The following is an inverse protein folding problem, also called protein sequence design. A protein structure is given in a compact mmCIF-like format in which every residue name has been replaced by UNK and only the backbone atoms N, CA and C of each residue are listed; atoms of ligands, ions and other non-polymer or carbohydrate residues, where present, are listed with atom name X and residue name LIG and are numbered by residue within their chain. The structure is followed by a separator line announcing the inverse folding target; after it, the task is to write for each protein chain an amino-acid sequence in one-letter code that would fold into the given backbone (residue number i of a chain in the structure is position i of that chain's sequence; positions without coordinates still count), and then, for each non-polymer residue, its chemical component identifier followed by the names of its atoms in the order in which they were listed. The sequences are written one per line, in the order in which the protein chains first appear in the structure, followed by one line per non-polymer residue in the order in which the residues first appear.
data_IF_214060678059
#
_entry.id   IF_214060678059
#
_cell.length_a   1.000
_cell.length_b   1.000
_cell.length_c   1.000
_cell.angle_alpha   90.00
_cell.angle_beta   90.00
_cell.angle_gamma   90.00
#
_symmetry.space_group_name_H-M   'P 1'
#
loop_
_entity.id
_entity.type
_entity.pdbx_description
1 polymer ?
#
# COMPACT_ATOMS: atom_id res chain seq x y z
N UNK A 1 31.78 8.02 44.44
CA UNK A 1 33.11 7.49 44.05
C UNK A 1 32.85 5.97 43.68
N UNK A 2 33.31 5.65 42.51
CA UNK A 2 32.61 3.35 42.21
C UNK A 2 33.85 3.20 42.64
N UNK A 3 33.36 2.24 43.02
CA UNK A 3 34.00 0.95 43.78
C UNK A 3 35.37 0.58 43.12
N UNK A 4 36.60 0.34 43.44
CA UNK A 4 38.04 0.18 42.55
C UNK A 4 37.40 -1.26 42.10
N UNK A 5 36.78 -2.59 42.56
CA UNK A 5 36.11 -3.48 41.93
C UNK A 5 35.41 -3.45 40.51
N UNK A 6 34.87 -2.32 40.65
CA UNK A 6 33.54 -2.08 39.53
C UNK A 6 34.60 -0.85 38.47
N UNK A 7 35.48 -0.89 38.90
CA UNK A 7 36.27 0.08 37.69
C UNK A 7 37.16 -1.44 37.34
N UNK A 8 37.14 -2.51 37.93
CA UNK A 8 38.16 -3.58 37.42
C UNK A 8 37.29 -4.45 36.03
N UNK A 9 35.71 -4.52 36.64
CA UNK A 9 34.97 -4.94 35.98
C UNK A 9 34.50 -4.45 34.55
N UNK A 10 34.01 -2.94 34.58
CA UNK A 10 34.01 -2.30 33.48
C UNK A 10 34.76 -2.40 32.13
N UNK A 11 36.64 -2.40 33.02
CA UNK A 11 37.55 -2.44 32.04
C UNK A 11 37.63 -3.99 31.36
N UNK A 12 37.80 -4.65 32.17
CA UNK A 12 37.25 -6.56 31.55
C UNK A 12 36.40 -6.80 30.49
N UNK A 13 34.98 -5.70 30.36
CA UNK A 13 33.84 -6.34 29.73
C UNK A 13 34.23 -5.12 28.03
N UNK A 14 34.84 -4.07 29.02
CA UNK A 14 35.06 -3.53 27.40
C UNK A 14 36.22 -4.07 26.49
N UNK A 15 37.19 -4.45 27.57
CA UNK A 15 38.27 -5.27 26.58
C UNK A 15 38.06 -6.54 25.75
N UNK A 16 37.10 -7.17 26.46
CA UNK A 16 36.45 -8.60 25.64
C UNK A 16 35.69 -7.88 24.63
N UNK A 17 35.03 -7.01 24.72
CA UNK A 17 34.35 -6.37 23.27
C UNK A 17 34.69 -6.34 22.30
N UNK A 18 36.37 -5.37 23.29
CA UNK A 18 37.08 -4.94 21.74
C UNK A 18 37.82 -6.11 20.91
N UNK A 19 38.22 -7.37 21.70
CA UNK A 19 38.55 -8.39 21.42
C UNK A 19 37.48 -9.42 20.06
N UNK A 20 36.40 -9.60 20.60
CA UNK A 20 35.49 -10.40 20.09
C UNK A 20 35.18 -9.67 18.70
N UNK A 21 35.30 -8.21 18.70
CA UNK A 21 34.70 -7.01 17.92
C UNK A 21 36.20 -7.24 16.59
N UNK A 22 37.06 -7.20 17.40
CA UNK A 22 38.48 -7.16 16.51
C UNK A 22 39.03 -8.80 15.71
N UNK A 23 38.54 -10.26 16.31
CA UNK A 23 38.55 -11.13 15.93
C UNK A 23 37.52 -11.72 14.84
N UNK A 24 36.11 -11.24 15.19
CA UNK A 24 34.98 -11.37 14.25
C UNK A 24 34.22 -13.10 15.20
N UNK A 25 34.67 -12.77 16.15
CA UNK A 25 34.29 -13.99 16.93
C UNK A 25 32.75 -13.93 17.12
N UNK A 26 32.38 -14.76 16.48
CA UNK A 26 30.67 -15.01 15.73
C UNK A 26 29.79 -15.90 16.91
N UNK A 27 30.32 -17.05 17.45
CA UNK A 27 30.27 -17.41 18.86
C UNK A 27 29.99 -16.66 19.78
N UNK A 28 30.42 -15.06 19.86
CA UNK A 28 29.99 -14.65 21.58
C UNK A 28 29.26 -13.43 20.85
N UNK A 29 28.50 -13.54 20.40
CA UNK A 29 27.64 -12.62 19.60
C UNK A 29 26.18 -12.91 21.14
N UNK A 30 25.77 -13.36 21.59
CA UNK A 30 25.30 -13.83 22.68
C UNK A 30 26.21 -12.91 23.87
N UNK A 31 26.56 -12.68 24.05
CA UNK A 31 27.90 -12.09 24.74
C UNK A 31 28.12 -10.39 24.68
N UNK A 32 27.71 -10.04 23.17
CA UNK A 32 27.60 -9.02 23.49
C UNK A 32 26.37 -8.51 22.83
N UNK A 33 25.71 -9.12 23.02
CA UNK A 33 23.62 -8.87 23.62
C UNK A 33 23.82 -8.50 24.91
N UNK A 34 23.83 -9.04 25.74
CA UNK A 34 23.99 -9.15 27.15
C UNK A 34 24.83 -7.57 27.81
N UNK A 35 26.40 -7.63 27.07
CA UNK A 35 27.13 -6.03 27.17
C UNK A 35 26.20 -5.09 26.84
N UNK A 36 25.06 -5.40 25.99
CA UNK A 36 24.43 -4.05 25.89
C UNK A 36 23.86 -3.80 26.59
N UNK A 37 23.40 -4.49 27.55
CA UNK A 37 22.62 -4.13 29.35
C UNK A 37 23.19 -3.27 30.59
N UNK A 38 24.84 -3.41 30.09
CA UNK A 38 25.93 -3.41 31.13
C UNK A 38 25.74 -2.14 31.49
N UNK A 39 25.84 -1.73 33.04
CA UNK A 39 26.00 -0.43 34.07
C UNK A 39 27.15 0.45 33.17
N UNK A 40 28.17 -0.07 32.68
CA UNK A 40 29.05 0.54 31.94
C UNK A 40 28.81 0.99 30.84
N UNK A 41 28.58 2.53 30.09
CA UNK A 41 28.24 3.11 28.68
C UNK A 41 29.42 3.16 28.30
N UNK A 42 30.62 2.91 28.27
CA UNK A 42 31.99 2.34 27.83
C UNK A 42 31.13 0.83 27.20
N UNK A 43 31.27 -0.30 28.31
CA UNK A 43 31.13 -1.59 27.73
C UNK A 43 29.93 -1.75 26.67
N UNK A 44 28.90 -0.95 26.86
CA UNK A 44 27.81 -0.92 26.42
C UNK A 44 27.75 -0.17 24.91
N UNK A 45 28.75 1.07 24.83
CA UNK A 45 29.22 1.58 23.73
C UNK A 45 29.95 0.53 22.45
N UNK A 46 31.11 -0.73 23.37
CA UNK A 46 32.11 -1.35 22.42
C UNK A 46 31.88 -2.11 22.08
N UNK A 47 30.57 -2.64 23.07
CA UNK A 47 29.61 -4.18 22.55
C UNK A 47 28.94 -3.60 21.27
N UNK A 48 28.37 -2.06 21.50
CA UNK A 48 27.38 -1.82 20.08
C UNK A 48 28.58 -2.04 18.73
N UNK A 49 29.47 -1.15 18.87
CA UNK A 49 30.51 -1.36 18.03
C UNK A 49 31.18 -2.82 17.16
N UNK A 50 31.49 -3.84 18.42
CA UNK A 50 31.59 -4.92 17.92
C UNK A 50 30.68 -5.76 16.99
N UNK A 51 29.07 -5.48 17.51
CA UNK A 51 28.18 -6.35 17.07
C UNK A 51 27.84 -5.58 15.35
N UNK A 52 28.80 -4.52 15.20
CA UNK A 52 28.15 -3.50 13.79
C UNK A 52 29.43 -4.18 13.05
N UNK A 53 30.80 -4.84 13.91
CA UNK A 53 31.49 -5.03 12.98
C UNK A 53 31.16 -7.00 12.06
N UNK A 54 30.28 -7.62 13.53
CA UNK A 54 30.27 -8.96 13.07
C UNK A 54 28.95 -9.00 11.94
N UNK A 55 28.44 -7.95 11.99
CA UNK A 55 27.27 -7.73 11.12
C UNK A 55 27.29 -8.71 9.35
N UNK A 56 28.08 -8.45 8.89
CA UNK A 56 28.94 -8.88 7.55
C UNK A 56 29.05 -10.50 7.98
N UNK A 57 29.19 -11.19 8.94
CA UNK A 57 29.94 -12.64 9.15
C UNK A 57 28.74 -13.64 9.79
N UNK A 58 27.34 -13.60 9.36
CA UNK A 58 26.30 -14.54 9.10
C UNK A 58 26.08 -14.44 10.68
N UNK A 59 26.20 -13.26 11.41
CA UNK A 59 25.42 -13.12 12.55
C UNK A 59 23.65 -13.19 12.64
N UNK A 60 23.35 -13.82 13.46
CA UNK A 60 21.28 -13.48 13.76
C UNK A 60 20.98 -11.98 13.34
N UNK A 61 20.82 -11.61 11.96
CA UNK A 61 20.55 -10.01 11.91
C UNK A 61 19.36 -8.91 12.43
N UNK A 62 18.58 -9.96 12.80
CA UNK A 62 16.91 -9.72 13.95
C UNK A 62 17.44 -9.74 15.16
N UNK A 63 18.11 -10.73 15.64
CA UNK A 63 18.58 -10.35 17.05
C UNK A 63 19.41 -9.31 17.84
N UNK A 64 20.56 -8.81 16.71
CA UNK A 64 20.87 -7.95 16.81
C UNK A 64 20.67 -6.40 16.54
N UNK A 65 19.41 -6.47 15.47
CA UNK A 65 18.82 -5.21 15.35
C UNK A 65 17.86 -4.90 16.56
N UNK A 66 17.02 -5.86 16.80
CA UNK A 66 16.36 -5.83 18.08
C UNK A 66 17.24 -5.55 19.81
N UNK A 67 18.36 -5.92 19.78
CA UNK A 67 18.79 -5.54 21.16
C UNK A 67 19.96 -3.96 20.63
N UNK A 68 20.25 -3.51 19.09
CA UNK A 68 21.27 -2.44 19.28
C UNK A 68 19.30 -1.39 19.19
N UNK A 69 18.25 -1.40 18.50
CA UNK A 69 17.56 -0.99 18.70
C UNK A 69 16.98 0.42 19.73
N UNK A 70 17.11 -0.14 20.56
CA UNK A 70 16.58 0.34 22.04
C UNK A 70 17.73 1.21 22.46
N UNK A 71 19.24 0.87 22.30
CA UNK A 71 20.55 1.43 22.37
C UNK A 71 20.74 2.42 22.04
N UNK A 72 20.03 3.00 20.85
CA UNK A 72 19.94 3.62 20.09
C UNK A 72 19.59 4.80 20.22
N UNK A 73 17.94 4.43 20.61
CA UNK A 73 16.78 5.43 21.13
C UNK A 73 17.01 6.05 22.56
N UNK A 74 17.63 5.18 23.38
CA UNK A 74 16.93 5.24 24.57
C UNK A 74 18.37 5.31 25.74
N UNK A 75 19.81 4.92 25.39
CA UNK A 75 21.12 5.01 26.37
C UNK A 75 21.10 6.21 26.77
N UNK A 76 21.34 6.53 27.86
CA UNK A 76 21.41 7.76 28.61
C UNK A 76 23.28 8.37 28.23
N UNK A 77 23.45 7.39 27.66
CA UNK A 77 25.27 7.84 27.28
C UNK A 77 25.23 8.68 25.17
N UNK A 78 25.60 9.79 25.19
CA UNK A 78 25.13 9.97 23.71
C UNK A 78 26.02 9.32 22.64
N UNK A 79 26.83 9.06 23.12
CA UNK A 79 27.85 8.11 22.53
C UNK A 79 27.75 6.98 22.54
N UNK A 80 27.31 6.16 23.22
CA UNK A 80 26.58 4.86 23.17
C UNK A 80 25.63 4.87 22.11
N UNK A 81 24.48 5.75 21.94
CA UNK A 81 23.59 5.85 20.91
C UNK A 81 24.60 5.97 19.59
N UNK A 82 24.96 6.61 19.51
CA UNK A 82 25.98 6.97 18.08
C UNK A 82 26.59 5.86 17.92
N UNK A 83 27.35 4.79 18.38
CA UNK A 83 28.06 3.27 18.21
C UNK A 83 26.35 2.32 17.74
N UNK A 84 25.60 2.51 18.46
CA UNK A 84 24.20 2.46 17.92
C UNK A 84 23.71 2.41 16.54
N UNK A 85 23.63 3.43 16.00
CA UNK A 85 23.34 3.95 15.12
C UNK A 85 24.12 3.31 13.65
N UNK A 86 25.45 3.67 14.36
CA UNK A 86 26.43 3.16 13.00
C UNK A 86 26.33 1.44 12.87
N UNK A 87 26.09 0.53 14.25
CA UNK A 87 25.96 -0.90 13.93
C UNK A 87 24.75 -1.07 13.68
N UNK A 88 23.54 -0.35 13.45
CA UNK A 88 22.31 -0.68 12.85
C UNK A 88 22.28 -0.39 11.35
N UNK A 89 23.04 0.24 11.17
CA UNK A 89 23.26 1.00 9.44
C UNK A 89 24.33 -0.48 9.04
N UNK A 90 25.19 -1.33 9.44
CA UNK A 90 25.67 -2.15 9.19
C UNK A 90 24.69 -3.55 8.44
N UNK A 91 23.84 -3.56 9.55
CA UNK A 91 22.53 -4.16 9.35
C UNK A 91 21.58 -4.17 7.96
N UNK A 92 21.80 -2.83 7.46
CA UNK A 92 21.41 -2.52 6.53
C UNK A 92 19.67 -2.99 6.12
N UNK A 93 19.18 -4.01 5.55
CA UNK A 93 17.73 -3.68 5.21
C UNK A 93 17.03 -4.95 6.19
N UNK A 94 17.71 -5.30 6.92
CA UNK A 94 17.46 -5.84 8.36
C UNK A 94 17.10 -5.14 9.16
N UNK A 95 17.50 -3.82 9.54
CA UNK A 95 17.37 -2.83 10.05
C UNK A 95 16.14 -1.73 9.61
N UNK A 96 15.31 -2.29 8.65
CA UNK A 96 14.56 -1.60 8.34
C UNK A 96 12.99 -0.78 9.40
N UNK A 97 13.27 -1.50 9.93
CA UNK A 97 12.35 -1.12 11.11
C UNK A 97 12.44 -0.12 12.31
N UNK A 98 13.88 0.29 12.18
CA UNK A 98 14.33 1.39 12.63
C UNK A 98 14.11 2.73 11.67
N UNK A 99 13.90 2.75 10.49
CA UNK A 99 13.89 3.70 9.95
C UNK A 99 13.17 4.99 10.36
N UNK A 100 12.27 4.91 11.23
CA UNK A 100 11.19 5.67 11.88
C UNK A 100 12.07 6.84 13.13
N UNK A 101 11.96 5.44 13.88
CA UNK A 101 13.18 6.05 14.68
C UNK A 101 14.73 7.22 14.57
N UNK A 102 15.09 6.50 13.26
CA UNK A 102 16.08 7.37 12.93
C UNK A 102 16.08 8.60 11.90
N UNK A 103 15.06 8.76 11.68
CA UNK A 103 14.58 9.80 10.72
C UNK A 103 14.37 11.00 11.78
N UNK A 104 13.68 10.43 13.20
CA UNK A 104 13.22 11.48 14.01
C UNK A 104 14.39 11.96 15.18
N UNK A 105 15.82 10.91 15.39
CA UNK A 105 17.28 11.49 15.54
C UNK A 105 17.59 12.19 14.46
N UNK A 106 17.53 12.08 13.19
CA UNK A 106 18.32 12.84 11.98
C UNK A 106 17.66 14.56 12.19
N UNK A 107 15.97 14.85 12.72
CA UNK A 107 15.39 15.66 12.47
C UNK A 107 15.14 16.62 13.89
N UNK A 108 15.63 15.97 14.66
CA UNK A 108 15.85 16.52 16.31
C UNK A 108 16.77 16.80 16.41
N UNK A 109 16.79 18.76 16.19
CA UNK A 109 17.78 19.72 16.52
C UNK A 109 17.99 19.73 18.23
N UNK A 110 17.46 18.66 19.25
CA UNK A 110 17.95 18.77 20.51
C UNK A 110 19.23 17.59 20.62
N UNK A 111 18.96 17.06 19.68
CA UNK A 111 20.31 15.64 19.42
C UNK A 111 21.10 16.59 19.22
N UNK A 112 22.99 15.07 19.57
CA UNK A 112 23.65 16.16 19.59
C UNK A 112 24.14 15.72 17.71
N UNK A 113 24.82 17.09 17.45
CA UNK A 113 25.26 16.84 15.88
C UNK A 113 26.00 15.71 15.24
N UNK A 114 26.29 15.08 16.00
CA UNK A 114 27.11 13.44 15.55
C UNK A 114 25.95 12.60 15.07
N UNK A 115 25.04 12.88 16.37
CA UNK A 115 23.48 12.01 16.11
C UNK A 115 22.96 12.08 15.10
N UNK A 116 22.91 13.43 14.74
CA UNK A 116 21.62 14.24 13.89
C UNK A 116 22.45 13.28 12.40
N UNK A 117 23.74 13.58 12.48
CA UNK A 117 24.39 13.21 10.77
C UNK A 117 24.45 11.70 11.18
N UNK A 118 25.34 10.71 12.17
CA UNK A 118 25.10 9.58 11.79
C UNK A 118 23.73 8.86 11.71
N UNK A 119 22.51 9.10 12.14
CA UNK A 119 21.23 8.81 11.98
C UNK A 119 21.22 9.23 10.45
N UNK A 120 21.20 10.57 9.94
CA UNK A 120 21.14 10.81 8.58
C UNK A 120 21.46 9.26 7.85
N UNK A 121 23.28 9.39 7.98
CA UNK A 121 23.67 8.33 6.99
C UNK A 121 23.16 7.04 7.09
N UNK A 122 22.55 7.07 8.76
CA UNK A 122 21.67 5.06 8.46
C UNK A 122 20.63 5.16 7.69
N UNK A 123 19.75 6.02 8.06
CA UNK A 123 18.71 6.48 7.15
C UNK A 123 18.77 6.15 5.31
N UNK A 124 19.56 7.27 5.13
CA UNK A 124 19.58 6.57 3.53
C UNK A 124 20.66 5.10 3.27
N UNK A 125 21.25 5.25 3.96
CA UNK A 125 21.79 3.60 3.66
C UNK A 125 21.24 2.18 3.66
N UNK A 126 19.98 2.00 4.64
CA UNK A 126 18.80 1.34 4.77
C UNK A 126 18.03 1.69 4.24
N UNK A 127 17.28 2.48 3.57
CA UNK A 127 16.61 2.95 2.45
C UNK A 127 17.30 2.13 1.16
N UNK A 128 18.01 2.33 0.57
CA UNK A 128 18.81 2.53 -0.37
C UNK A 128 18.87 0.52 -0.18
N UNK A 129 19.64 0.00 0.86
CA UNK A 129 19.74 -1.41 1.23
C UNK A 129 17.98 -2.11 0.81
N UNK A 130 16.89 -1.66 1.21
CA UNK A 130 14.99 -1.90 1.34
C UNK A 130 15.10 -2.02 -0.05
N UNK A 131 15.62 -0.57 -0.70
CA UNK A 131 15.43 -0.70 -2.30
C UNK A 131 15.67 -1.55 -3.04
N UNK A 132 17.04 -2.05 -2.83
CA UNK A 132 17.93 -3.45 -3.69
C UNK A 132 17.37 -4.21 -3.41
N UNK A 133 17.31 -4.88 -1.82
CA UNK A 133 16.31 -5.94 -1.69
C UNK A 133 14.82 -6.11 -2.05
N UNK A 134 14.10 -4.91 -1.85
CA UNK A 134 12.74 -5.35 -3.08
C UNK A 134 12.89 -5.01 -4.46
N UNK A 135 13.82 -4.72 -4.83
CA UNK A 135 14.11 -5.06 -6.47
C UNK A 135 15.30 -6.23 -6.62
N UNK A 136 15.73 -7.28 -5.99
CA UNK A 136 16.09 -8.26 -6.22
C UNK A 136 14.56 -9.15 -6.06
N UNK A 137 13.87 -9.09 -5.32
CA UNK A 137 12.86 -10.03 -5.00
C UNK A 137 11.84 -10.34 -6.29
N UNK A 138 12.34 -11.68 -6.93
CA UNK A 138 11.63 -12.09 -7.97
C UNK A 138 10.41 -12.13 -8.04
N UNK A 139 9.63 -10.96 -9.33
CA UNK A 139 7.78 -11.34 -9.21
C UNK A 139 7.93 -12.04 -10.91
N UNK A 140 6.74 -12.46 -10.84
CA UNK A 140 6.47 -13.37 -11.72
C UNK A 140 4.98 -12.49 -12.56
N UNK A 141 4.44 -12.35 -14.15
CA UNK A 141 4.23 -11.41 -14.75
C UNK A 141 2.53 -12.66 -14.20
N UNK A 142 1.07 -12.61 -13.70
CA UNK A 142 -0.07 -13.20 -13.41
C UNK A 142 0.05 -14.23 -14.64
N UNK A 143 0.12 -12.92 -15.97
CA UNK A 143 -0.64 -13.58 -17.10
C UNK A 143 0.43 -14.90 -18.05
N UNK A 144 1.67 -14.49 -18.06
CA UNK A 144 2.50 -15.06 -19.30
C UNK A 144 3.36 -15.75 -18.29
N UNK A 145 3.48 -15.43 -16.79
CA UNK A 145 4.74 -16.12 -15.99
C UNK A 145 6.27 -15.35 -16.37
N UNK A 146 6.38 -14.62 -17.35
CA UNK A 146 7.42 -13.75 -17.55
C UNK A 146 8.16 -13.21 -15.93
N UNK A 147 9.26 -13.40 -15.72
CA UNK A 147 9.81 -11.84 -14.71
C UNK A 147 9.81 -10.70 -14.90
N UNK A 148 9.46 -10.09 -13.98
CA UNK A 148 9.09 -8.61 -13.95
C UNK A 148 9.86 -8.01 -12.96
N UNK A 149 10.53 -6.96 -14.08
CA UNK A 149 11.48 -5.88 -13.26
C UNK A 149 10.72 -5.01 -12.38
N UNK A 150 11.51 -4.29 -11.36
CA UNK A 150 10.96 -3.33 -10.58
C UNK A 150 10.10 -1.87 -10.85
N UNK A 151 10.70 -1.61 -12.24
CA UNK A 151 9.66 -0.79 -12.70
C UNK A 151 8.28 -0.93 -13.49
N UNK A 152 8.30 -2.56 -14.00
CA UNK A 152 7.17 -3.07 -14.48
C UNK A 152 6.14 -3.37 -13.24
N UNK A 153 6.63 -3.49 -11.76
CA UNK A 153 6.03 -4.19 -11.29
C UNK A 153 5.18 -2.59 -10.37
N UNK A 154 5.73 -1.99 -10.46
CA UNK A 154 5.32 -0.51 -9.85
C UNK A 154 4.04 -0.05 -10.48
N UNK A 155 4.45 0.54 -11.99
CA UNK A 155 3.67 0.67 -13.01
C UNK A 155 2.59 -0.55 -13.28
N UNK A 156 2.41 -1.62 -12.98
CA UNK A 156 1.64 -2.46 -12.78
C UNK A 156 0.28 -2.41 -11.66
N UNK A 157 1.20 -2.53 -10.77
CA UNK A 157 0.33 -2.06 -9.30
C UNK A 157 -0.45 -0.48 -9.43
N UNK A 158 0.36 0.20 -9.66
CA UNK A 158 0.02 1.13 -9.74
C UNK A 158 -1.47 1.57 -10.68
N UNK A 159 -1.60 0.55 -11.52
CA UNK A 159 -2.43 1.00 -12.56
C UNK A 159 -3.89 -0.24 -12.66
N UNK A 160 -3.27 -1.18 -12.43
CA UNK A 160 -3.78 -2.44 -12.23
C UNK A 160 -3.64 -3.31 -11.01
N UNK A 161 -3.07 -2.95 -10.39
CA UNK A 161 -3.23 -3.96 -8.60
C UNK A 161 -2.90 -4.97 -8.90
N UNK A 162 -2.45 -5.58 -10.15
CA UNK A 162 -1.98 -7.03 -10.22
C UNK A 162 -0.14 -6.78 -11.15
N UNK A 163 0.45 -8.26 -11.00
CA UNK A 163 1.90 -8.05 -11.51
C UNK A 163 1.38 -8.61 -13.59
N UNK A 164 2.10 -7.94 -14.01
CA UNK A 164 2.03 -7.71 -15.29
C UNK A 164 3.09 -7.19 -15.66
N UNK A 165 3.78 -8.20 -16.82
CA UNK A 165 5.20 -7.16 -17.27
C UNK A 165 4.46 -6.65 -18.41
N UNK A 166 5.59 -5.80 -18.89
CA UNK A 166 5.38 -4.61 -20.18
C UNK A 166 4.53 -5.00 -21.39
N UNK A 167 4.85 -6.14 -22.29
CA UNK A 167 3.64 -6.59 -22.89
C UNK A 167 2.61 -7.36 -22.32
N UNK A 168 2.19 -7.74 -21.37
CA UNK A 168 0.90 -8.07 -20.86
C UNK A 168 0.01 -6.45 -19.95
N UNK A 169 0.80 -5.69 -19.85
CA UNK A 169 0.28 -4.69 -19.50
C UNK A 169 -0.18 -4.09 -20.58
N UNK A 170 0.45 -3.76 -21.95
CA UNK A 170 -0.15 -3.18 -22.84
C UNK A 170 -1.18 -3.65 -23.48
N UNK A 171 -1.17 -5.17 -23.69
CA UNK A 171 -2.30 -5.92 -23.70
C UNK A 171 -3.77 -5.54 -22.94
N UNK A 172 -3.59 -5.38 -22.00
CA UNK A 172 -4.56 -5.11 -21.17
C UNK A 172 -5.00 -3.85 -21.04
N UNK A 173 -4.18 -2.81 -21.36
CA UNK A 173 -4.13 -1.35 -21.42
C UNK A 173 -5.28 -0.76 -22.30
N UNK A 174 -4.32 -1.48 -23.81
CA UNK A 174 -5.18 -1.35 -25.34
C UNK A 174 -6.39 -1.85 -25.17
N UNK A 175 -6.94 -3.35 -24.42
CA UNK A 175 -7.91 -3.87 -24.22
C UNK A 175 -9.15 -2.86 -23.48
N UNK A 176 -8.49 -2.31 -22.49
CA UNK A 176 -9.34 -1.67 -22.14
C UNK A 176 -9.66 0.10 -22.27
N UNK A 177 -8.48 0.37 -22.96
CA UNK A 177 -8.69 1.58 -23.90
C UNK A 177 -10.19 1.35 -25.25
N UNK A 178 -10.10 0.09 -26.03
CA UNK A 178 -10.44 -0.01 -26.87
C UNK A 178 -11.76 -0.49 -26.69
N UNK A 179 -12.36 -1.16 -25.40
CA UNK A 179 -13.52 -1.02 -25.00
C UNK A 179 -14.11 0.12 -25.01
N UNK A 180 -13.29 1.35 -24.15
CA UNK A 180 -14.34 2.50 -23.21
C UNK A 180 -14.14 3.45 -24.77
N UNK A 181 -13.48 3.13 -25.88
CA UNK A 181 -13.88 3.84 -27.04
C UNK A 181 -15.06 3.14 -27.59
N UNK A 182 -15.35 1.89 -27.28
CA UNK A 182 -16.28 1.30 -28.15
C UNK A 182 -17.67 1.50 -27.69
N UNK A 183 -17.62 1.60 -26.20
CA UNK A 183 -18.68 2.74 -25.59
C UNK A 183 -19.30 3.86 -25.67
N UNK A 184 -18.06 4.41 -25.66
CA UNK A 184 -18.61 6.21 -26.33
C UNK A 184 -19.26 5.83 -27.66
N UNK A 185 -18.38 4.75 -29.09
CA UNK A 185 -18.96 4.70 -30.56
C UNK A 185 -20.49 4.28 -30.46
N UNK A 186 -21.14 3.63 -29.14
CA UNK A 186 -22.34 2.73 -29.08
C UNK A 186 -23.25 3.49 -28.71
N UNK A 187 -23.12 4.67 -28.49
CA UNK A 187 -23.81 5.75 -28.20
C UNK A 187 -24.08 6.72 -29.33
N UNK A 188 -25.40 6.16 -29.66
CA UNK A 188 -26.01 6.52 -30.53
C UNK A 188 -27.93 7.03 -30.67
N UNK A 189 -27.88 6.72 -29.19
CA UNK A 189 -29.56 7.07 -29.25
C UNK A 189 -29.83 8.39 -28.59
N UNK A 190 -30.56 9.14 -29.35
CA UNK A 190 -30.11 10.91 -28.77
C UNK A 190 -31.66 11.09 -27.45
N UNK A 191 -31.46 11.17 -26.34
CA UNK A 191 -32.80 11.26 -25.26
C UNK A 191 -33.38 13.16 -25.91
N UNK A 192 -34.24 13.16 -25.37
CA UNK A 192 -34.91 14.69 -24.84
C UNK A 192 -34.01 15.37 -24.45
N UNK A 193 -33.52 15.68 -23.69
CA UNK A 193 -32.46 16.15 -23.17
C UNK A 193 -30.99 16.55 -23.79
N UNK A 194 -30.83 15.87 -24.71
CA UNK A 194 -29.88 15.26 -25.86
C UNK A 194 -28.57 14.65 -25.10
N UNK A 195 -28.67 14.23 -23.90
CA UNK A 195 -28.38 12.55 -23.75
C UNK A 195 -28.07 11.79 -25.23
N UNK A 196 -26.79 10.95 -25.24
CA UNK A 196 -26.62 10.02 -26.15
C UNK A 196 -26.51 9.10 -25.50
N UNK A 197 -27.38 7.92 -26.03
CA UNK A 197 -27.04 6.85 -24.83
C UNK A 197 -27.19 5.56 -26.14
N UNK A 198 -26.56 4.27 -25.49
CA UNK A 198 -26.46 3.18 -26.29
C UNK A 198 -27.42 1.89 -26.57
N UNK A 199 -29.02 2.40 -26.16
CA UNK A 199 -30.29 1.77 -26.60
C UNK A 199 -31.36 2.31 -26.74
N UNK A 200 -32.25 1.86 -27.07
CA UNK A 200 -33.72 2.48 -27.16
C UNK A 200 -34.34 2.19 -25.57
N UNK A 201 -33.98 0.99 -25.21
CA UNK A 201 -34.39 1.16 -23.36
C UNK A 201 -33.68 2.25 -22.99
N UNK A 202 -32.50 2.55 -22.54
CA UNK A 202 -31.72 3.48 -21.75
C UNK A 202 -32.48 4.99 -21.94
N UNK A 203 -32.91 5.14 -23.57
CA UNK A 203 -33.31 6.32 -24.09
C UNK A 203 -34.80 6.67 -23.42
N UNK A 204 -35.89 5.48 -22.95
CA UNK A 204 -36.85 5.37 -22.42
C UNK A 204 -36.39 6.26 -21.04
N UNK A 205 -35.62 5.31 -20.23
CA UNK A 205 -35.66 5.86 -18.85
C UNK A 205 -34.89 6.69 -18.80
N UNK A 206 -34.29 7.85 -19.75
CA UNK A 206 -33.46 9.08 -19.60
C UNK A 206 -34.81 9.87 -20.07
N UNK A 207 -35.69 9.69 -21.09
CA UNK A 207 -36.56 10.45 -21.26
C UNK A 207 -37.51 10.44 -19.61
N UNK A 208 -38.08 9.39 -19.31
CA UNK A 208 -38.67 9.42 -18.36
C UNK A 208 -38.23 10.03 -17.34
N UNK A 209 -36.83 10.17 -16.64
CA UNK A 209 -36.04 10.66 -15.57
C UNK A 209 -35.86 12.50 -15.90
N UNK A 210 -35.88 12.88 -17.20
CA UNK A 210 -36.30 14.22 -17.75
C UNK A 210 -37.70 14.92 -17.60
N UNK A 211 -38.56 14.03 -18.00
CA UNK A 211 -39.72 14.66 -17.68
C UNK A 211 -40.59 14.71 -16.29
N UNK A 212 -39.26 13.58 -15.42
CA UNK A 212 -39.87 13.83 -13.86
C UNK A 212 -38.87 15.15 -13.16
N UNK A 213 -37.97 15.71 -14.23
CA UNK A 213 -37.16 16.71 -13.67
C UNK A 213 -35.82 16.24 -12.65
N UNK A 214 -35.70 15.13 -12.67
CA UNK A 214 -34.74 14.03 -12.01
C UNK A 214 -33.00 14.32 -12.53
N UNK A 215 -32.66 14.67 -12.07
CA UNK A 215 -31.07 15.21 -12.50
C UNK A 215 -30.13 13.96 -12.75
N UNK A 216 -29.91 13.40 -13.82
CA UNK A 216 -28.90 11.69 -13.76
C UNK A 216 -27.59 12.23 -14.24
N UNK A 217 -26.48 11.21 -14.32
CA UNK A 217 -25.55 10.92 -14.77
C UNK A 217 -25.41 10.27 -15.85
N UNK A 218 -25.47 10.17 -16.81
CA UNK A 218 -25.28 8.86 -17.52
C UNK A 218 -24.22 8.18 -17.40
N UNK A 219 -23.75 6.66 -17.92
CA UNK A 219 -22.87 6.03 -17.94
C UNK A 219 -21.24 6.67 -17.14
N UNK A 220 -21.54 7.16 -15.83
CA UNK A 220 -20.26 7.76 -15.28
C UNK A 220 -19.59 7.16 -14.55
N UNK A 221 -18.31 6.74 -14.44
CA UNK A 221 -17.52 6.01 -13.46
C UNK A 221 -17.48 6.65 -11.84
N UNK A 222 -17.32 5.39 -11.44
CA UNK A 222 -17.38 5.77 -10.11
C UNK A 222 -17.01 5.20 -9.10
N UNK A 223 -15.68 5.34 -8.18
CA UNK A 223 -15.37 4.36 -7.48
C UNK A 223 -15.91 4.11 -5.89
N UNK A 224 -15.99 2.65 -5.84
CA UNK A 224 -17.03 2.34 -4.78
C UNK A 224 -15.62 1.76 -3.50
N UNK A 225 -14.87 0.93 -4.21
CA UNK A 225 -14.01 0.83 -2.79
C UNK A 225 -11.97 1.26 -3.60
N UNK A 226 -11.26 1.31 -2.92
CA UNK A 226 -9.90 2.17 -3.52
C UNK A 226 -9.47 0.83 -4.92
N UNK A 227 -10.26 -0.63 -5.00
CA UNK A 227 -9.77 -1.64 -5.82
C UNK A 227 -10.71 -1.38 -7.04
N UNK A 228 -12.36 -0.84 -6.79
CA UNK A 228 -13.47 -1.54 -7.73
C UNK A 228 -13.82 0.07 -8.15
N UNK A 229 -13.82 -0.03 -9.81
CA UNK A 229 -15.04 1.21 -10.20
C UNK A 229 -15.61 0.53 -10.42
N UNK A 230 -17.38 1.44 -10.69
CA UNK A 230 -18.75 0.84 -11.12
C UNK A 230 -18.69 1.89 -12.08
N UNK A 231 -19.50 1.39 -12.64
CA UNK A 231 -20.13 2.57 -14.15
C UNK A 231 -21.52 1.53 -14.50
N UNK A 232 -22.46 2.34 -14.04
CA UNK A 232 -23.83 2.31 -14.26
C UNK A 232 -24.60 2.88 -14.54
N UNK A 233 -25.38 2.56 -15.32
CA UNK A 233 -26.03 3.59 -16.95
C UNK A 233 -26.72 4.29 -16.12
N UNK A 234 -27.59 4.76 -15.37
CA UNK A 234 -27.87 5.78 -14.48
C UNK A 234 -27.19 6.37 -13.05
N UNK A 235 -27.01 6.90 -12.81
CA UNK A 235 -26.64 7.68 -11.10
C UNK A 235 -27.49 8.78 -10.73
N UNK A 236 -28.46 8.86 -10.33
CA UNK A 236 -29.12 9.91 -9.06
C UNK A 236 -28.93 10.48 -8.74
N UNK A 237 -28.19 11.65 -8.15
CA UNK A 237 -27.37 12.52 -7.40
C UNK A 237 -28.02 12.74 -6.14
N UNK A 238 -29.06 13.42 -6.48
CA UNK A 238 -30.72 13.96 -5.45
C UNK A 238 -30.99 12.68 -4.50
N UNK A 239 -31.02 11.15 -5.36
CA UNK A 239 -31.67 10.34 -4.45
C UNK A 239 -30.54 9.33 -3.89
N UNK A 240 -29.34 9.49 -4.28
CA UNK A 240 -28.19 8.14 -4.21
C UNK A 240 -28.80 7.18 -4.56
N UNK A 241 -29.15 7.10 -5.85
CA UNK A 241 -29.86 5.73 -6.64
C UNK A 241 -29.14 5.60 -7.96
N UNK A 242 -28.94 4.02 -8.16
CA UNK A 242 -28.30 3.62 -9.37
C UNK A 242 -28.50 3.05 -9.98
N UNK A 243 -29.49 2.90 -11.44
CA UNK A 243 -30.38 2.17 -12.19
C UNK A 243 -29.27 1.63 -13.46
N UNK A 244 -29.49 0.31 -13.02
CA UNK A 244 -29.41 -0.29 -14.70
C UNK A 244 -29.80 -1.32 -15.52
N UNK A 245 -29.80 -0.83 -17.03
CA UNK A 245 -30.66 -1.85 -17.84
C UNK A 245 -30.25 -2.74 -17.86
N UNK A 246 -30.94 -4.08 -18.03
CA UNK A 246 -30.21 -5.36 -17.93
C UNK A 246 -30.85 -5.56 -19.76
N UNK A 247 -30.46 -5.17 -20.60
CA UNK A 247 -31.27 -5.54 -21.80
C UNK A 247 -30.67 -6.98 -22.82
N UNK A 248 -29.69 -7.90 -22.73
CA UNK A 248 -29.39 -8.70 -23.18
C UNK A 248 -29.55 -10.35 -22.24
N UNK A 249 -29.52 -11.27 -22.89
CA UNK A 249 -29.72 -12.45 -21.96
C UNK A 249 -29.07 -13.72 -22.60
N UNK A 250 -27.98 -13.34 -23.00
CA UNK A 250 -26.81 -14.36 -22.94
C UNK A 250 -26.01 -14.46 -21.46
N UNK A 251 -25.81 -16.09 -21.37
CA UNK A 251 -25.41 -16.38 -19.85
C UNK A 251 -23.95 -15.76 -19.28
N UNK A 252 -23.38 -15.07 -20.44
CA UNK A 252 -21.70 -14.08 -20.35
C UNK A 252 -21.80 -13.03 -19.71
N UNK A 253 -23.70 -12.45 -20.14
CA UNK A 253 -23.85 -11.18 -19.52
C UNK A 253 -24.61 -11.58 -18.24
N UNK A 254 -25.55 -12.53 -18.06
CA UNK A 254 -26.21 -12.73 -16.59
C UNK A 254 -24.90 -12.61 -15.44
N UNK A 255 -23.84 -13.86 -15.76
CA UNK A 255 -22.53 -13.81 -15.11
C UNK A 255 -22.46 -12.27 -14.70
N UNK A 256 -22.32 -11.48 -15.39
CA UNK A 256 -21.64 -10.26 -15.60
C UNK A 256 -22.75 -9.01 -14.26
N UNK A 257 -24.19 -9.48 -14.61
CA UNK A 257 -24.84 -8.41 -14.42
C UNK A 257 -24.79 -9.00 -12.86
N UNK A 258 -25.18 -10.42 -12.12
CA UNK A 258 -25.19 -10.60 -10.91
C UNK A 258 -23.75 -10.40 -10.34
N UNK A 259 -22.75 -10.53 -11.00
CA UNK A 259 -21.51 -10.02 -10.67
C UNK A 259 -21.68 -8.27 -9.76
N UNK A 260 -22.03 -7.46 -11.05
CA UNK A 260 -22.39 -6.04 -10.34
C UNK A 260 -23.45 -5.98 -9.46
N UNK A 261 -24.35 -6.95 -9.17
CA UNK A 261 -25.22 -6.98 -8.36
C UNK A 261 -24.83 -7.17 -6.60
N UNK A 262 -23.82 -8.15 -6.79
CA UNK A 262 -23.38 -8.35 -5.63
C UNK A 262 -22.41 -6.90 -5.25
N UNK A 263 -21.60 -6.81 -5.95
CA UNK A 263 -21.34 -5.52 -5.84
C UNK A 263 -21.80 -4.33 -4.77
N UNK A 264 -22.54 -4.01 -5.85
CA UNK A 264 -23.98 -2.66 -5.14
C UNK A 264 -24.34 -3.43 -3.70
N UNK A 265 -24.38 -4.51 -3.59
CA UNK A 265 -25.31 -5.01 -2.01
C UNK A 265 -24.07 -4.76 -1.40
N UNK A 266 -22.98 -5.46 -1.56
CA UNK A 266 -21.57 -5.28 -0.35
C UNK A 266 -21.36 -3.87 -0.20
N UNK A 267 -21.21 -3.26 -0.95
CA UNK A 267 -21.06 -1.85 -0.82
C UNK A 267 -22.55 -0.91 -0.20
N UNK A 268 -23.63 -1.62 -0.23
CA UNK A 268 -24.88 -1.06 0.71
C UNK A 268 -25.43 -0.02 -0.01
N UNK A 269 -24.81 0.12 -1.59
CA UNK A 269 -25.65 0.74 -2.98
C UNK A 269 -27.28 0.31 -3.22
N UNK A 270 -27.74 1.85 -3.65
CA UNK A 270 -29.13 1.38 -3.98
C UNK A 270 -29.21 1.26 -5.18
N UNK A 271 -29.81 0.01 -5.58
CA UNK A 271 -29.76 -0.30 -6.82
C UNK A 271 -31.22 -0.37 -7.18
N UNK A 272 -31.83 0.32 -8.43
CA UNK A 272 -32.85 -0.27 -9.25
C UNK A 272 -32.43 -1.00 -10.88
N UNK A 273 -32.89 -2.53 -10.70
CA UNK A 273 -32.46 -3.36 -11.43
C UNK A 273 -33.79 -2.52 -12.65
N UNK A 274 -33.76 -2.84 -14.09
CA UNK A 274 -34.79 -2.64 -15.04
C UNK A 274 -34.34 -3.18 -16.15
N UNK A 275 -35.54 -4.23 -16.61
CA UNK A 275 -35.30 -5.44 -17.54
C UNK A 275 -36.44 -4.72 -19.01
N UNK A 276 -36.12 -5.66 -20.21
CA UNK A 276 -37.23 -5.18 -21.03
C UNK A 276 -38.48 -5.29 -20.94
N UNK A 277 -39.16 -6.73 -19.94
CA UNK A 277 -40.81 -6.63 -19.98
C UNK A 277 -40.70 -5.19 -18.78
N UNK A 278 -40.15 -4.76 -18.03
CA UNK A 278 -40.61 -3.17 -17.56
C UNK A 278 -40.69 -2.58 -18.41
N UNK A 279 -39.79 -1.64 -19.32
CA UNK A 279 -40.10 -1.00 -20.30
C UNK A 279 -41.54 -0.65 -20.67
N UNK A 280 -42.80 -1.78 -20.30
CA UNK A 280 -43.72 -1.35 -20.65
C UNK A 280 -45.09 -0.61 -19.82
N UNK A 281 -44.02 -0.91 -18.60
CA UNK A 281 -44.96 -0.32 -17.03
C UNK A 281 -44.10 0.74 -16.39
N UNK A 282 -42.85 1.08 -17.07
CA UNK A 282 -41.50 2.06 -16.61
C UNK A 282 -42.55 2.94 -16.03
N UNK A 283 -43.24 4.06 -16.17
CA UNK A 283 -43.76 4.79 -15.45
C UNK A 283 -44.35 4.33 -13.90
N UNK A 284 -44.92 3.82 -14.08
CA UNK A 284 -45.53 2.62 -12.53
C UNK A 284 -44.13 2.45 -11.68
N UNK A 285 -43.46 1.85 -12.54
CA UNK A 285 -42.20 0.61 -11.77
C UNK A 285 -41.18 1.82 -10.99
N UNK A 286 -40.67 2.71 -12.30
CA UNK A 286 -39.58 3.71 -11.71
C UNK A 286 -40.34 4.59 -10.31
N UNK A 287 -41.85 4.84 -10.46
CA UNK A 287 -42.47 6.16 -9.64
C UNK A 287 -42.51 5.41 -8.46
N UNK A 288 -43.04 4.16 -7.97
CA UNK A 288 -43.06 3.21 -7.05
C UNK A 288 -41.47 2.85 -6.38
N UNK A 289 -40.47 2.49 -7.29
CA UNK A 289 -39.28 2.38 -6.49
C UNK A 289 -38.61 3.97 -5.87
N UNK A 290 -38.26 4.77 -6.85
CA UNK A 290 -38.22 5.62 -6.51
C UNK A 290 -38.75 6.35 -5.43
N UNK A 291 -39.87 6.44 -5.15
CA UNK A 291 -40.49 6.56 -3.52
C UNK A 291 -39.94 6.06 -2.49
N UNK A 292 -39.31 4.98 -2.65
CA UNK A 292 -39.04 4.20 -1.23
C UNK A 292 -37.21 5.06 -1.07
N UNK A 293 -36.96 6.14 -1.89
CA UNK A 293 -35.91 6.88 -1.83
C UNK A 293 -36.25 8.16 -1.77
N UNK A 294 -37.40 8.37 -1.58
CA UNK A 294 -37.34 10.43 -0.83
C UNK A 294 -38.00 11.11 -2.34
N UNK A 295 -38.46 10.61 -3.80
CA UNK A 295 -38.93 11.05 -4.72
C UNK A 295 -40.32 10.90 -4.30
N UNK A 296 -40.85 12.31 -4.78
CA UNK A 296 -42.35 13.23 -4.38
C UNK A 296 -42.59 13.31 -6.08
N UNK A 297 -43.31 12.33 -7.05
CA UNK A 297 -44.36 13.14 -8.59
C UNK A 297 -44.71 14.50 -8.13
#
# INVERSE_FOLDING_TARGET
MKNPMDRQLEKRLSDRAVAIGRAGEIGAFGELVEMLRSSSANARRLSASALGKLAWLGVDQAAAVAALAPVARRDPHPQTRQYAIKALKAYGAAAQQCLHDLQDMAGNSAEKDYIRRDAAAAVAFIEEAVRIQTAAAERRCQRCNARVTAEEYARSEQVFQRVFCDRCFDEVFLARRNFETQVEINKTVEARDGTVVQSAGERRIADWLTAHGIAYRYDAKFRIIAEFQIRPDFYLPELDVYIEYWGLDTPQYKMSMYKKQMLYQQEGKRLISIHPPDLSSLDGLLTAKLRHHGFHP
#
